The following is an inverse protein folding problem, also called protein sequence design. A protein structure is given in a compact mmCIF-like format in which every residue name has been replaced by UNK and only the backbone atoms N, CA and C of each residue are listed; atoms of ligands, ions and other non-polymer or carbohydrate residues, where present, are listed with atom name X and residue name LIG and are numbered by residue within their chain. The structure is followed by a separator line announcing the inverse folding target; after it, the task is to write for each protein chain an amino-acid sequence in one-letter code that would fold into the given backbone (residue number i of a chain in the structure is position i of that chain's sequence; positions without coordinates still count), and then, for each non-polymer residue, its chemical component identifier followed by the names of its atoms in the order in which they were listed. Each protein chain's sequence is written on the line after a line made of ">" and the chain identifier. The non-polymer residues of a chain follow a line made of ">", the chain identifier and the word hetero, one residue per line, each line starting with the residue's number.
data_IF_910451873891
#
_entry.id   IF_910451873891
#
_cell.length_a   1.000
_cell.length_b   1.000
_cell.length_c   1.000
_cell.angle_alpha   90.00
_cell.angle_beta   90.00
_cell.angle_gamma   90.00
#
_symmetry.space_group_name_H-M   'P 1'
#
loop_
_entity.id
_entity.type
_entity.pdbx_description
1 polymer ?
#
# COMPACT_ATOMS: atom_id res chain seq x y z
N UNK A 1 -20.67 44.27 -2.25
CA UNK A 1 -21.21 43.62 -1.39
C UNK A 1 -19.90 42.51 -0.86
N UNK A 2 -20.21 42.65 0.41
CA UNK A 2 -18.74 42.00 0.90
C UNK A 2 -19.50 40.35 1.78
N UNK A 3 -19.25 39.56 1.14
CA UNK A 3 -19.99 38.40 1.33
C UNK A 3 -18.92 37.90 3.42
N UNK A 4 -19.58 38.08 4.00
CA UNK A 4 -20.01 38.03 5.50
C UNK A 4 -19.71 36.45 5.52
N UNK A 5 -18.37 35.34 5.06
CA UNK A 5 -18.52 33.96 5.14
C UNK A 5 -18.24 33.96 6.52
N UNK A 6 -19.63 33.21 6.96
CA UNK A 6 -20.30 33.14 8.24
C UNK A 6 -18.97 32.13 8.91
N UNK A 7 -18.44 32.24 10.05
CA UNK A 7 -17.48 31.63 10.80
C UNK A 7 -17.95 30.21 11.26
N UNK A 8 -19.51 29.67 10.95
CA UNK A 8 -20.00 28.37 11.23
C UNK A 8 -19.62 27.17 9.99
N UNK A 9 -19.22 28.17 8.52
CA UNK A 9 -18.99 27.90 7.14
C UNK A 9 -17.68 26.86 7.73
N UNK A 10 -16.75 27.30 7.85
CA UNK A 10 -15.31 26.81 8.54
C UNK A 10 -15.44 26.03 9.70
N UNK A 11 -16.40 25.91 10.25
CA UNK A 11 -16.74 24.90 11.60
C UNK A 11 -16.85 23.48 11.09
N UNK A 12 -17.96 23.82 9.97
CA UNK A 12 -18.43 22.48 9.73
C UNK A 12 -17.88 21.53 8.48
N UNK A 13 -16.95 22.36 7.63
CA UNK A 13 -15.95 22.09 7.10
C UNK A 13 -15.00 21.33 8.07
N UNK A 14 -14.23 22.00 8.55
CA UNK A 14 -13.05 21.31 9.53
C UNK A 14 -13.55 19.94 10.33
N UNK A 15 -14.84 19.82 10.56
CA UNK A 15 -15.26 18.29 11.20
C UNK A 15 -15.77 17.58 10.03
N UNK A 16 -15.80 17.40 8.74
CA UNK A 16 -15.78 16.68 7.68
C UNK A 16 -14.23 16.11 7.42
N UNK A 17 -13.32 17.10 7.49
CA UNK A 17 -12.29 17.03 6.62
C UNK A 17 -11.29 15.46 8.14
N UNK A 18 -11.62 15.55 9.72
CA UNK A 18 -11.65 14.79 10.52
C UNK A 18 -12.16 13.28 10.51
N UNK A 19 -13.38 13.28 9.88
CA UNK A 19 -13.62 11.81 9.77
C UNK A 19 -13.06 10.75 8.58
N UNK A 20 -12.02 11.59 7.77
CA UNK A 20 -11.90 10.41 6.39
C UNK A 20 -10.20 9.82 6.87
N UNK A 21 -9.64 9.82 7.65
CA UNK A 21 -8.22 8.98 8.22
C UNK A 21 -8.71 7.72 8.43
N UNK A 22 -9.10 7.05 7.54
CA UNK A 22 -9.33 5.84 7.64
C UNK A 22 -7.42 4.99 7.37
N UNK A 23 -6.57 4.71 8.57
CA UNK A 23 -5.59 4.32 8.45
C UNK A 23 -5.83 2.79 7.49
N UNK A 24 -5.71 3.44 6.23
CA UNK A 24 -5.30 1.60 5.56
C UNK A 24 -3.80 1.52 5.64
N UNK A 25 -3.72 0.69 6.52
CA UNK A 25 -2.58 0.14 6.92
C UNK A 25 -1.83 -0.99 5.93
N UNK A 26 -2.32 -1.07 5.05
CA UNK A 26 -1.34 -2.07 4.17
C UNK A 26 0.54 -1.98 3.94
N UNK A 27 1.22 -2.42 4.67
CA UNK A 27 2.09 -2.75 4.73
C UNK A 27 2.80 -3.34 3.47
N UNK A 28 3.65 -2.91 3.11
CA UNK A 28 4.30 -3.33 1.66
C UNK A 28 5.82 -3.93 1.77
N UNK A 29 6.53 -4.27 1.19
CA UNK A 29 7.97 -5.17 1.03
C UNK A 29 8.25 -5.02 -0.40
N UNK A 30 9.06 -4.81 -0.86
CA UNK A 30 9.51 -4.74 -2.44
C UNK A 30 10.77 -5.91 -2.55
N UNK A 31 10.89 -6.68 -3.23
CA UNK A 31 12.11 -7.31 -3.62
C UNK A 31 12.34 -7.13 -4.99
N UNK A 32 13.55 -7.62 -6.13
CA UNK A 32 13.91 -8.18 -7.33
C UNK A 32 14.78 -9.26 -7.08
N UNK A 33 14.80 -9.32 -8.80
CA UNK A 33 15.30 -10.64 -9.24
C UNK A 33 15.95 -10.64 -10.88
N UNK A 34 16.54 -11.78 -11.12
CA UNK A 34 17.03 -11.43 -12.24
C UNK A 34 16.69 -13.08 -12.74
N UNK A 35 16.59 -14.14 -11.55
CA UNK A 35 16.13 -15.24 -12.40
C UNK A 35 14.54 -15.73 -13.22
N UNK A 36 13.86 -15.05 -11.85
CA UNK A 36 12.28 -15.21 -12.13
C UNK A 36 11.49 -14.11 -11.10
N UNK A 37 10.28 -14.02 -11.84
CA UNK A 37 9.37 -13.23 -11.05
C UNK A 37 8.60 -14.19 -9.63
N UNK A 38 8.96 -15.72 -9.61
CA UNK A 38 9.01 -16.41 -8.27
C UNK A 38 9.70 -16.09 -7.43
N UNK A 39 10.89 -16.66 -8.24
CA UNK A 39 11.77 -15.85 -6.88
C UNK A 39 12.11 -14.47 -6.69
N UNK A 40 11.77 -13.43 -7.16
CA UNK A 40 11.48 -12.03 -6.60
C UNK A 40 9.96 -12.27 -5.71
N UNK A 41 9.28 -13.19 -5.93
CA UNK A 41 7.99 -13.08 -5.03
C UNK A 41 8.09 -13.79 -3.48
N UNK A 42 8.91 -14.84 -3.87
CA UNK A 42 9.69 -15.67 -2.33
C UNK A 42 10.68 -14.78 -1.48
N UNK A 43 11.48 -13.74 -2.18
CA UNK A 43 12.51 -12.85 -1.60
C UNK A 43 12.04 -11.64 -0.91
N UNK A 44 10.66 -11.34 -1.48
CA UNK A 44 9.40 -10.21 -1.08
C UNK A 44 8.94 -11.08 0.50
N UNK A 45 8.12 -12.08 0.35
CA UNK A 45 7.54 -13.59 1.06
C UNK A 45 8.57 -13.37 2.20
N UNK A 46 10.03 -13.76 2.41
CA UNK A 46 10.78 -13.90 3.19
C UNK A 46 10.96 -12.32 3.76
N UNK A 47 10.44 -11.56 3.75
CA UNK A 47 10.56 -9.52 4.54
C UNK A 47 9.74 -10.00 4.96
N UNK A 48 8.51 -10.54 4.83
CA UNK A 48 7.25 -10.60 5.57
C UNK A 48 7.03 -11.04 6.81
N UNK A 49 6.54 -10.49 8.17
CA UNK A 49 6.62 -10.56 9.11
C UNK A 49 5.77 -11.94 9.80
N UNK A 50 6.56 -13.24 10.51
CA UNK A 50 5.49 -14.19 10.85
C UNK A 50 3.82 -13.49 11.67
N UNK A 51 3.16 -14.67 10.93
CA UNK A 51 1.84 -14.07 11.26
C UNK A 51 0.92 -13.04 10.28
N UNK A 52 1.71 -12.41 9.83
CA UNK A 52 1.12 -11.56 8.97
C UNK A 52 0.21 -12.15 7.32
N UNK A 53 -0.86 -10.95 7.26
CA UNK A 53 -1.45 -11.80 6.33
C UNK A 53 -1.32 -10.92 4.71
N UNK A 54 -0.61 -11.81 3.59
CA UNK A 54 -0.92 -10.93 2.18
C UNK A 54 -1.75 -10.75 1.48
N UNK A 55 -2.38 -9.34 2.04
CA UNK A 55 -3.35 -8.56 1.16
C UNK A 55 -3.46 -8.44 -0.85
N UNK A 56 -2.44 -8.37 -1.00
CA UNK A 56 -1.96 -7.93 -2.17
C UNK A 56 -1.02 -8.38 -2.91
N UNK A 57 -0.43 -8.42 -4.46
CA UNK A 57 0.97 -8.83 -4.73
C UNK A 57 1.00 -7.77 -6.19
N UNK A 58 1.83 -7.22 -6.59
CA UNK A 58 2.32 -6.79 -8.17
C UNK A 58 3.34 -7.06 -8.01
N UNK A 59 3.60 -7.78 -9.59
CA UNK A 59 5.04 -8.26 -9.59
C UNK A 59 4.97 -7.37 -11.16
N UNK A 60 6.17 -7.04 -11.37
CA UNK A 60 6.67 -6.46 -13.14
C UNK A 60 8.04 -7.00 -13.59
N UNK A 61 7.76 -7.28 -14.94
CA UNK A 61 8.82 -7.92 -15.27
C UNK A 61 9.29 -6.61 -16.33
N UNK A 62 10.62 -5.98 -15.91
CA UNK A 62 11.20 -4.58 -17.03
C UNK A 62 13.01 -5.51 -16.79
N UNK A 63 12.91 -4.67 -18.27
CA UNK A 63 14.26 -5.04 -18.80
C UNK A 63 15.16 -3.59 -18.11
N UNK A 64 16.54 -4.54 -18.10
CA UNK A 64 17.54 -3.19 -17.57
C UNK A 64 18.83 -3.91 -18.63
N UNK A 65 19.21 -2.78 -19.25
CA UNK A 65 19.92 -3.18 -21.14
C UNK A 65 19.47 -4.18 -21.53
N UNK A 66 20.22 -5.26 -21.74
CA UNK A 66 19.73 -6.60 -22.62
C UNK A 66 19.23 -8.11 -21.53
N UNK A 67 19.03 -7.75 -20.32
CA UNK A 67 18.56 -8.56 -19.57
C UNK A 67 17.51 -8.25 -18.98
N UNK A 68 16.67 -9.03 -18.73
CA UNK A 68 15.16 -9.07 -17.72
C UNK A 68 15.26 -9.00 -16.47
N UNK A 69 14.84 -8.07 -15.79
CA UNK A 69 14.49 -8.12 -14.39
C UNK A 69 13.34 -8.28 -13.79
N UNK A 70 12.98 -8.89 -12.96
CA UNK A 70 11.75 -9.14 -11.93
C UNK A 70 11.35 -8.23 -10.40
N UNK A 71 10.42 -7.31 -10.31
CA UNK A 71 10.32 -6.84 -9.43
C UNK A 71 9.04 -7.56 -8.39
N UNK A 72 9.05 -7.51 -6.86
CA UNK A 72 7.56 -8.05 -6.78
C UNK A 72 7.61 -7.36 -5.99
N UNK A 73 6.59 -6.66 -5.45
CA UNK A 73 5.97 -5.61 -4.45
C UNK A 73 4.89 -6.40 -3.79
N UNK A 74 4.74 -7.07 -2.53
CA UNK A 74 3.25 -7.81 -1.89
C UNK A 74 2.87 -6.41 -0.63
N UNK A 75 2.04 -6.73 -0.51
CA UNK A 75 0.99 -5.66 0.35
C UNK A 75 0.74 -7.29 1.43
N UNK A 76 0.53 -6.24 2.70
CA UNK A 76 0.31 -6.90 4.03
C UNK A 76 -0.11 -6.45 5.01
N UNK A 77 -0.70 -7.29 5.62
CA UNK A 77 -1.76 -7.21 7.40
C UNK A 77 -0.91 -7.29 8.60
N UNK A 78 -0.66 -6.85 9.21
CA UNK A 78 -0.36 -7.32 10.54
C UNK A 78 -1.42 -7.43 11.88
N UNK A 79 -2.44 -6.62 10.90
CA UNK A 79 -4.13 -6.53 11.95
C UNK A 79 -4.65 -7.90 11.04
N UNK A 80 -5.32 -8.56 12.10
CA UNK A 80 -6.56 -10.02 11.70
C UNK A 80 -7.19 -9.40 10.61
N UNK A 81 -7.03 -10.39 9.34
CA UNK A 81 -8.40 -9.95 8.22
C UNK A 81 -9.98 -9.85 9.09
N UNK A 82 -10.61 -9.16 9.61
CA UNK A 82 -12.34 -8.84 9.79
C UNK A 82 -12.31 -9.92 8.43
N UNK A 83 -12.49 -10.81 8.17
CA UNK A 83 -13.46 -11.53 7.43
C UNK A 83 -15.03 -11.55 7.98
N UNK A 84 -15.91 -10.85 6.92
CA UNK A 84 -17.16 -11.10 6.77
C UNK A 84 -18.12 -11.77 7.54
#
# INVERSE_FOLDING_TARGET
>A
MAIRLTRRFFIALGVCLAATSNPCFANSVTAESIWDQGNAQERARAQIPAGATITGSNCETFQVRDDLRYRCTLEYSTIPALTP
#
